data_IF_768108403710
#
_entry.id   IF_768108403710
#
_cell.length_a   1.000
_cell.length_b   1.000
_cell.length_c   1.000
_cell.angle_alpha   90.00
_cell.angle_beta   90.00
_cell.angle_gamma   90.00
#
_symmetry.space_group_name_H-M   'P 1'
#
loop_
_entity.id
_entity.type
_entity.pdbx_description
1 polymer ?
#
# COMPACT_ATOMS: atom_id res chain seq x y z
N UNK A 1 -36.48 -41.74 9.77
CA UNK A 1 -35.99 -41.65 8.76
C UNK A 1 -36.45 -40.48 7.75
N UNK A 2 -35.97 -40.11 6.93
CA UNK A 2 -35.89 -38.87 5.72
C UNK A 2 -35.93 -37.66 6.69
N UNK A 3 -34.60 -36.86 6.18
CA UNK A 3 -33.98 -36.08 5.44
C UNK A 3 -34.55 -34.82 5.02
N UNK A 4 -33.56 -33.71 5.38
CA UNK A 4 -33.26 -32.65 4.63
C UNK A 4 -34.33 -32.12 3.39
N UNK A 5 -34.46 -30.80 3.55
CA UNK A 5 -33.19 -29.18 3.07
C UNK A 5 -33.58 -28.25 3.19
N UNK A 6 -32.72 -27.16 4.09
CA UNK A 6 -32.71 -26.18 3.79
C UNK A 6 -32.45 -26.01 2.46
N UNK A 7 -32.77 -24.44 1.87
CA UNK A 7 -32.07 -24.21 0.47
C UNK A 7 -32.43 -22.37 0.92
N UNK A 8 -31.14 -21.68 1.27
CA UNK A 8 -31.12 -20.55 1.48
C UNK A 8 -31.52 -19.75 -0.10
N UNK A 9 -31.89 -18.89 0.13
CA UNK A 9 -32.19 -18.21 -0.96
C UNK A 9 -31.29 -16.61 -1.18
N UNK A 10 -30.03 -17.38 -1.87
CA UNK A 10 -29.26 -16.05 -2.20
C UNK A 10 -29.73 -15.12 -3.22
N UNK A 11 -29.56 -14.07 -2.46
CA UNK A 11 -29.87 -12.58 -3.00
C UNK A 11 -28.72 -12.49 -4.34
N UNK A 12 -29.62 -12.62 -5.48
CA UNK A 12 -28.78 -12.14 -7.04
C UNK A 12 -29.37 -11.09 -7.25
N UNK A 13 -27.86 -10.37 -6.54
CA UNK A 13 -28.08 -8.97 -6.62
C UNK A 13 -27.78 -8.12 -8.06
N UNK A 14 -29.01 -7.82 -8.85
CA UNK A 14 -29.52 -7.70 -9.91
C UNK A 14 -28.56 -6.61 -10.33
N UNK A 15 -27.47 -6.63 -11.45
CA UNK A 15 -26.65 -5.89 -12.03
C UNK A 15 -27.19 -4.73 -13.29
N UNK A 16 -28.80 -4.83 -13.41
CA UNK A 16 -29.47 -4.32 -14.00
C UNK A 16 -29.12 -2.91 -13.47
N UNK A 17 -28.75 -2.31 -12.63
CA UNK A 17 -29.47 -1.44 -11.50
C UNK A 17 -27.91 -0.34 -12.08
N UNK A 18 -26.90 -0.71 -12.52
CA UNK A 18 -25.30 -0.18 -12.58
C UNK A 18 -25.75 0.66 -13.63
N UNK A 19 -25.14 2.25 -13.77
CA UNK A 19 -25.37 3.16 -14.68
C UNK A 19 -24.58 2.13 -16.13
N UNK A 20 -25.27 2.81 -17.40
CA UNK A 20 -24.61 1.74 -18.38
C UNK A 20 -23.31 1.74 -18.69
N UNK A 21 -22.34 2.68 -18.03
CA UNK A 21 -20.79 2.99 -18.26
C UNK A 21 -19.93 1.78 -17.25
N UNK A 22 -20.90 1.17 -16.26
CA UNK A 22 -20.41 0.47 -15.08
C UNK A 22 -20.90 -0.44 -15.33
N UNK A 23 -21.54 -1.21 -16.12
CA UNK A 23 -22.29 -2.55 -16.87
C UNK A 23 -21.55 -2.92 -18.49
N UNK A 24 -20.89 -2.23 -18.72
CA UNK A 24 -20.17 -2.15 -20.00
C UNK A 24 -18.53 -2.41 -19.50
N UNK A 25 -18.14 -1.84 -18.14
CA UNK A 25 -16.99 -2.10 -17.86
C UNK A 25 -16.75 -3.54 -16.91
N UNK A 26 -18.07 -3.99 -16.45
CA UNK A 26 -18.13 -5.26 -15.47
C UNK A 26 -18.04 -6.44 -16.78
N UNK A 27 -18.02 -5.75 -18.27
CA UNK A 27 -18.71 -6.80 -19.23
C UNK A 27 -17.19 -6.71 -20.55
N UNK A 28 -16.22 -6.03 -20.23
CA UNK A 28 -14.82 -5.98 -20.66
C UNK A 28 -14.32 -7.39 -20.01
N UNK A 29 -13.52 -7.66 -21.08
CA UNK A 29 -12.52 -9.19 -20.34
C UNK A 29 -11.84 -7.92 -19.64
N UNK A 30 -11.61 -8.26 -18.25
CA UNK A 30 -10.75 -6.99 -17.29
C UNK A 30 -9.59 -8.16 -17.71
N UNK A 31 -8.33 -8.11 -17.71
CA UNK A 31 -7.05 -8.76 -17.74
C UNK A 31 -7.11 -9.68 -16.41
N UNK A 32 -7.00 -10.54 -16.23
CA UNK A 32 -7.07 -11.53 -15.08
C UNK A 32 -5.33 -11.32 -14.36
N UNK A 33 -5.22 -10.29 -13.77
CA UNK A 33 -3.72 -10.07 -12.87
C UNK A 33 -3.72 -10.81 -12.19
N UNK A 34 -4.45 -11.78 -11.76
CA UNK A 34 -4.60 -12.95 -10.68
C UNK A 34 -3.15 -13.61 -9.97
N UNK A 35 -2.13 -13.72 -11.75
CA UNK A 35 -1.27 -14.61 -11.17
C UNK A 35 -0.22 -13.59 -11.00
N UNK A 36 -0.49 -12.09 -11.37
CA UNK A 36 0.63 -11.31 -11.15
C UNK A 36 0.65 -10.81 -9.72
N UNK A 37 -0.68 -10.86 -8.90
CA UNK A 37 -1.13 -10.40 -7.68
C UNK A 37 -0.27 -11.55 -6.73
N UNK A 38 0.06 -12.72 -7.36
CA UNK A 38 0.44 -13.64 -6.45
C UNK A 38 1.64 -14.22 -6.50
N UNK A 39 2.10 -13.89 -7.80
CA UNK A 39 3.57 -14.36 -8.26
C UNK A 39 4.77 -13.30 -8.11
N UNK A 40 4.09 -11.73 -8.52
CA UNK A 40 4.92 -10.49 -7.98
C UNK A 40 4.53 -9.60 -7.82
N UNK A 41 3.45 -9.57 -6.34
CA UNK A 41 2.94 -8.84 -5.69
C UNK A 41 4.28 -8.30 -4.92
N UNK A 42 4.48 -6.94 -4.84
CA UNK A 42 5.43 -6.87 -4.28
C UNK A 42 4.78 -5.43 -3.65
N UNK A 43 5.31 -5.43 -1.73
CA UNK A 43 6.37 -6.69 -1.23
C UNK A 43 6.08 -8.20 -0.87
N UNK A 44 4.84 -8.34 -1.10
CA UNK A 44 4.51 -9.69 -1.38
C UNK A 44 2.65 -10.03 -1.40
N UNK A 45 2.06 -11.20 -1.25
CA UNK A 45 0.84 -11.32 -1.99
C UNK A 45 -0.18 -11.15 -0.96
N UNK A 46 0.40 -10.73 0.37
CA UNK A 46 -0.35 -10.50 1.81
C UNK A 46 0.20 -8.99 2.35
N UNK A 47 0.30 -8.34 1.50
CA UNK A 47 0.98 -6.66 1.54
C UNK A 47 -0.10 -6.20 0.65
N UNK A 48 -0.71 -5.02 1.14
CA UNK A 48 -1.84 -3.90 0.15
C UNK A 48 -0.95 -2.38 0.13
N UNK A 49 -0.44 -2.06 -0.89
CA UNK A 49 -0.23 -0.39 -1.01
C UNK A 49 -1.14 0.54 -0.77
N UNK A 50 -0.83 1.26 0.54
CA UNK A 50 -1.52 2.34 1.22
C UNK A 50 -1.34 3.46 0.30
N UNK A 51 -0.07 3.84 0.25
CA UNK A 51 -0.14 5.08 -0.92
C UNK A 51 1.40 5.46 -0.68
N UNK A 52 2.34 6.48 -1.18
CA UNK A 52 3.30 7.14 -1.06
C UNK A 52 2.97 8.11 0.21
N UNK A 53 3.92 8.41 1.07
CA UNK A 53 4.02 9.85 1.50
C UNK A 53 3.54 11.03 0.79
N UNK A 54 3.49 11.98 0.93
CA UNK A 54 3.41 13.42 0.90
C UNK A 54 3.41 14.52 1.59
N UNK A 55 4.27 15.33 1.56
CA UNK A 55 4.91 16.48 2.31
C UNK A 55 4.52 17.40 1.80
N UNK A 56 3.24 18.26 2.05
CA UNK A 56 3.39 19.69 1.41
C UNK A 56 4.20 20.81 1.16
N UNK A 57 5.28 20.79 2.39
CA UNK A 57 6.32 21.93 2.83
C UNK A 57 7.05 21.47 1.57
N UNK A 58 7.18 20.80 1.03
CA UNK A 58 8.59 20.15 -0.19
C UNK A 58 8.15 20.41 -1.10
N UNK A 59 6.50 20.90 -1.49
CA UNK A 59 5.99 20.45 -2.75
C UNK A 59 6.59 21.33 -3.81
N UNK A 60 7.41 22.38 -3.96
CA UNK A 60 7.86 23.22 -4.55
C UNK A 60 9.43 23.66 -4.05
N UNK A 61 10.08 22.60 -2.76
CA UNK A 61 11.38 23.38 -2.34
C UNK A 61 12.70 22.63 -3.29
N UNK A 62 13.82 23.09 -3.49
CA UNK A 62 14.87 22.65 -3.88
C UNK A 62 15.99 22.90 -3.10
N UNK A 63 17.03 22.16 -3.19
CA UNK A 63 18.30 22.44 -2.69
C UNK A 63 18.01 21.14 -1.32
N UNK A 64 18.75 22.04 -0.43
CA UNK A 64 19.68 21.51 0.51
C UNK A 64 18.58 20.17 1.33
N UNK A 65 17.63 21.19 1.89
CA UNK A 65 16.54 20.06 2.37
C UNK A 65 15.76 19.63 1.89
N UNK A 66 15.67 19.06 0.57
CA UNK A 66 15.11 18.44 0.09
C UNK A 66 16.19 16.85 -0.46
N UNK A 67 16.86 17.43 -0.42
CA UNK A 67 18.82 16.55 -0.68
C UNK A 67 18.77 15.69 0.92
N UNK A 68 18.83 16.58 1.66
CA UNK A 68 18.92 16.11 3.37
C UNK A 68 17.88 14.74 3.62
N UNK A 69 16.69 15.37 3.16
CA UNK A 69 14.82 14.48 3.58
C UNK A 69 15.82 12.65 2.83
N UNK A 70 15.74 12.84 1.70
CA UNK A 70 16.10 11.81 0.14
C UNK A 70 17.26 11.17 0.95
N UNK A 71 18.49 12.00 1.62
CA UNK A 71 19.23 11.65 1.84
C UNK A 71 18.95 10.23 2.94
N UNK A 72 18.15 11.11 4.10
CA UNK A 72 17.61 10.11 5.58
C UNK A 72 16.50 9.10 5.18
N UNK A 73 15.97 8.86 4.20
CA UNK A 73 14.90 8.37 3.51
C UNK A 73 15.72 7.17 2.88
N UNK A 74 17.10 7.17 1.76
CA UNK A 74 17.88 6.54 1.41
C UNK A 74 18.14 5.76 2.38
N UNK A 75 19.09 6.30 3.54
CA UNK A 75 19.90 5.67 4.44
C UNK A 75 18.92 4.66 5.55
N UNK A 76 17.67 4.38 5.29
CA UNK A 76 16.79 3.53 5.55
C UNK A 76 16.96 1.99 4.81
N UNK A 77 17.46 2.09 3.48
CA UNK A 77 17.17 1.27 2.60
C UNK A 77 19.00 0.94 2.41
N UNK A 78 19.36 0.39 2.95
CA UNK A 78 20.95 -0.04 3.30
C UNK A 78 20.93 -1.48 2.77
N UNK A 79 22.17 -1.60 1.42
CA UNK A 79 22.12 -2.94 1.29
C UNK A 79 21.41 -3.98 0.70
N UNK A 80 20.12 -3.62 -0.35
CA UNK A 80 19.53 -4.03 -0.87
C UNK A 80 18.04 -4.91 -0.10
N UNK A 81 17.64 -4.02 0.34
CA UNK A 81 16.60 -4.49 1.74
C UNK A 81 15.67 -3.27 0.82
N UNK A 82 14.61 -3.50 0.23
CA UNK A 82 13.25 -2.55 -0.41
C UNK A 82 12.22 -2.04 0.24
N UNK A 83 12.11 -2.51 1.81
CA UNK A 83 11.09 -2.81 2.57
C UNK A 83 11.87 -3.13 4.01
N UNK A 84 11.20 -2.23 5.33
CA UNK A 84 11.68 -2.55 6.50
C UNK A 84 10.02 -2.17 7.46
N UNK A 85 9.99 -2.83 8.25
CA UNK A 85 8.70 -2.87 9.19
C UNK A 85 9.00 -1.44 9.73
N UNK A 86 7.54 -1.05 9.95
CA UNK A 86 7.48 0.39 9.89
C UNK A 86 8.27 0.76 11.81
N UNK A 87 8.21 -0.18 12.81
CA UNK A 87 8.65 -0.01 13.79
C UNK A 87 10.44 0.15 13.53
N UNK A 88 11.06 -0.51 12.70
CA UNK A 88 12.24 -0.63 12.59
C UNK A 88 12.49 0.63 12.10
N UNK A 89 11.94 1.33 11.39
CA UNK A 89 11.87 2.56 10.46
C UNK A 89 12.05 3.91 11.42
N UNK A 90 10.69 3.64 12.07
CA UNK A 90 11.00 4.62 13.25
C UNK A 90 11.62 4.56 14.48
N UNK A 91 12.66 3.43 14.77
CA UNK A 91 13.92 3.93 15.46
C UNK A 91 15.30 4.43 14.91
N UNK A 92 15.18 4.66 13.40
CA UNK A 92 15.88 5.22 13.13
C UNK A 92 15.99 6.81 13.35
N UNK A 93 16.93 7.37 14.07
CA UNK A 93 16.20 9.08 14.08
C UNK A 93 16.69 10.01 12.76
N UNK A 94 17.41 9.21 12.31
CA UNK A 94 17.90 10.34 10.76
C UNK A 94 16.61 10.73 10.42
N UNK A 95 16.16 9.30 9.73
CA UNK A 95 14.31 9.17 9.39
C UNK A 95 13.36 9.88 10.41
N UNK A 96 13.20 9.36 10.83
CA UNK A 96 12.16 10.16 12.15
C UNK A 96 12.09 11.70 12.12
N UNK A 97 13.73 12.48 12.54
CA UNK A 97 13.63 13.53 12.35
C UNK A 97 13.35 14.45 10.81
N UNK A 98 13.47 13.37 9.70
CA UNK A 98 12.72 14.04 8.40
C UNK A 98 11.28 13.81 8.00
N UNK A 99 10.63 13.35 9.16
CA UNK A 99 9.14 13.07 8.80
C UNK A 99 9.03 14.87 9.58
N UNK A 100 7.62 14.91 8.76
CA UNK A 100 6.26 16.07 9.24
C UNK A 100 5.60 15.25 10.39
N UNK A 101 5.42 16.19 11.65
CA UNK A 101 4.34 15.74 12.20
C UNK A 101 2.71 14.91 11.64
N UNK A 102 2.44 15.11 10.59
CA UNK A 102 1.37 14.20 10.21
C UNK A 102 1.55 12.67 9.58
N UNK A 103 3.29 12.51 9.04
CA UNK A 103 3.83 11.51 8.81
C UNK A 103 3.96 10.47 10.17
N UNK A 104 4.62 11.27 11.04
CA UNK A 104 5.07 10.52 12.02
C UNK A 104 4.08 9.98 12.83
N UNK A 105 2.45 11.20 12.60
CA UNK A 105 1.55 10.08 13.79
C UNK A 105 0.98 9.35 12.57
N UNK A 106 0.98 8.85 11.63
CA UNK A 106 0.07 8.05 10.65
C UNK A 106 0.95 6.76 10.89
N UNK A 107 2.28 6.84 10.89
CA UNK A 107 3.72 5.58 11.01
C UNK A 107 3.37 4.88 12.39
N UNK A 108 3.38 5.74 13.62
CA UNK A 108 2.97 5.09 14.90
C UNK A 108 1.57 4.83 15.23
N UNK A 109 0.68 4.71 14.17
CA UNK A 109 -0.76 4.14 14.26
C UNK A 109 -0.76 3.01 13.40
N UNK A 110 0.43 2.68 12.60
CA UNK A 110 0.19 1.66 11.93
C UNK A 110 0.55 0.08 12.41
N UNK A 111 -0.15 -0.85 12.08
CA UNK A 111 0.46 -2.03 12.55
C UNK A 111 1.66 -2.10 12.84
N UNK A 112 2.56 -3.06 14.00
CA UNK A 112 3.61 -3.33 13.91
C UNK A 112 4.08 -4.19 11.96
N UNK A 113 3.25 -4.95 12.01
CA UNK A 113 3.36 -5.87 10.54
C UNK A 113 3.50 -4.89 9.33
N UNK A 114 3.07 -3.38 9.36
CA UNK A 114 3.35 -2.56 8.17
C UNK A 114 4.65 -2.40 7.71
N UNK A 115 4.76 -2.32 6.35
CA UNK A 115 6.47 -1.71 6.38
C UNK A 115 6.79 -0.35 5.61
N UNK A 116 7.38 0.39 5.38
CA UNK A 116 8.01 1.35 4.66
C UNK A 116 8.99 0.69 3.65
N UNK A 117 8.86 1.41 2.73
CA UNK A 117 9.14 0.87 0.96
C UNK A 117 10.29 2.17 0.36
N UNK A 118 10.65 2.42 -0.53
CA UNK A 118 10.90 2.98 -1.73
C UNK A 118 10.17 3.68 -2.62
N UNK A 119 9.59 4.99 -2.93
CA UNK A 119 8.40 4.94 -3.47
C UNK A 119 8.69 5.45 -4.75
N UNK A 120 7.71 5.02 -5.60
CA UNK A 120 8.48 4.42 -7.32
C UNK A 120 6.71 5.50 -8.03
N UNK A 121 7.03 5.92 -9.45
CA UNK A 121 6.37 6.19 -9.63
C UNK A 121 5.58 4.98 -10.85
N UNK A 122 4.47 5.65 -11.82
CA UNK A 122 4.10 4.68 -12.75
C UNK A 122 5.38 4.10 -13.50
N UNK A 123 5.71 5.10 -13.94
CA UNK A 123 7.09 4.91 -14.94
C UNK A 123 8.02 4.16 -14.21
N UNK A 124 8.27 3.11 -12.93
CA UNK A 124 9.32 2.51 -12.54
C UNK A 124 10.20 3.72 -12.11
N UNK A 125 10.02 4.86 -11.55
CA UNK A 125 11.80 5.95 -11.00
C UNK A 125 11.18 6.61 -9.59
N UNK A 126 11.86 6.41 -9.35
CA UNK A 126 12.38 6.53 -7.84
C UNK A 126 11.84 8.07 -7.49
N UNK A 127 10.83 8.18 -6.52
CA UNK A 127 10.26 9.73 -5.89
C UNK A 127 11.06 9.90 -4.44
N UNK A 128 12.19 10.01 -4.71
CA UNK A 128 13.32 10.56 -4.35
C UNK A 128 12.99 11.22 -2.28
N UNK A 129 11.93 12.09 -2.38
CA UNK A 129 11.50 12.90 -1.48
C UNK A 129 10.32 11.64 -0.16
N UNK A 130 10.24 10.68 -1.09
CA UNK A 130 8.65 10.30 -0.12
C UNK A 130 9.32 8.45 -0.24
N UNK A 131 8.58 8.35 0.67
CA UNK A 131 8.54 6.87 0.85
C UNK A 131 7.00 5.98 0.71
N UNK A 132 7.17 4.70 0.67
CA UNK A 132 5.91 3.98 0.48
C UNK A 132 5.64 3.07 1.82
N UNK A 133 3.79 3.62 1.85
CA UNK A 133 3.47 2.33 3.13
C UNK A 133 2.99 1.13 2.64
N UNK A 134 2.94 0.06 2.70
CA UNK A 134 2.68 -1.37 2.77
C UNK A 134 1.80 -1.74 3.76
N UNK A 135 0.59 -2.59 3.85
CA UNK A 135 -0.01 -3.05 5.38
C UNK A 135 -0.54 -4.32 4.84
N UNK A 136 -0.32 -4.96 5.93
CA UNK A 136 -0.52 -6.37 5.27
C UNK A 136 -2.21 -6.28 5.76
N UNK A 137 -2.30 -7.16 4.96
CA UNK A 137 -4.19 -8.01 4.59
C UNK A 137 -4.05 -8.78 5.15
N UNK A 138 -4.85 -8.69 6.34
CA UNK A 138 -5.68 -9.34 7.72
C UNK A 138 -6.90 -9.69 6.86
N UNK A 139 -6.15 -11.13 5.68
CA UNK A 139 -7.39 -11.55 5.33
C UNK A 139 -8.02 -12.42 6.77
N UNK A 140 -9.32 -11.88 7.00
CA UNK A 140 -9.92 -12.52 8.73
C UNK A 140 -9.79 -13.99 8.43
N UNK A 141 -8.97 -14.69 9.53
CA UNK A 141 -9.15 -15.75 10.03
C UNK A 141 -10.54 -15.61 10.49
N UNK A 142 -11.73 -16.09 10.12
CA UNK A 142 -12.61 -16.04 10.73
C UNK A 142 -12.59 -17.61 10.77
N UNK A 143 -11.87 -17.81 12.19
CA UNK A 143 -11.71 -19.05 12.95
C UNK A 143 -13.26 -19.54 13.77
#
# INVERSE_FOLDING_TARGET
MKESKKDGATATHDQSQRPAVDRRRASLPQPDFTFYKKAEAYPGPKYLFVGHSYNVDLDNQTGEVVDHRSGAIKALFVKGEKWLPVTEALGNEGFTNILSRYEHDLLTRLPESSLVGEAIDKDGKEIKHSFTIWREERRGRRS
#
